data_IF_441493213220
#
_entry.id   IF_441493213220
#
_cell.length_a   1.000
_cell.length_b   1.000
_cell.length_c   1.000
_cell.angle_alpha   90.00
_cell.angle_beta   90.00
_cell.angle_gamma   90.00
#
_symmetry.space_group_name_H-M   'P 1'
#
loop_
_entity.id
_entity.type
_entity.pdbx_description
1 polymer ?
#
# COMPACT_ATOMS: atom_id res chain seq x y z
N UNK A 1 9.75 0.54 1.34
CA UNK A 1 9.03 -0.46 0.15
C UNK A 1 7.76 0.51 0.14
N UNK A 2 7.57 0.77 -1.40
CA UNK A 2 5.58 0.48 -1.64
C UNK A 2 5.05 -0.50 -1.90
N UNK A 3 3.77 -0.98 -0.95
CA UNK A 3 3.17 -1.58 -1.73
C UNK A 3 1.68 -1.34 -2.34
N UNK A 4 0.83 -1.46 -3.06
CA UNK A 4 -0.23 -1.56 -4.13
C UNK A 4 -0.96 -2.58 -4.24
N UNK A 5 -2.35 -2.88 -4.19
CA UNK A 5 -3.29 -4.00 -4.27
C UNK A 5 -3.60 -3.49 -5.58
N UNK A 6 -3.22 -3.55 -6.91
CA UNK A 6 -3.40 -3.16 -8.37
C UNK A 6 -4.87 -4.12 -8.69
N UNK A 7 -5.52 -4.95 -8.52
CA UNK A 7 -6.42 -6.01 -9.03
C UNK A 7 -7.15 -7.22 -7.92
N UNK A 8 -8.09 -7.05 -8.28
CA UNK A 8 -8.81 -8.45 -7.27
C UNK A 8 -9.76 -9.32 -8.12
N UNK A 9 -9.32 -9.98 -8.82
CA UNK A 9 -10.25 -11.14 -10.01
C UNK A 9 -10.33 -10.22 -11.42
N UNK A 10 -9.15 -9.61 -11.54
CA UNK A 10 -8.59 -9.10 -12.84
C UNK A 10 -9.15 -7.80 -13.21
N UNK A 11 -10.41 -6.98 -11.82
CA UNK A 11 -10.49 -5.36 -11.61
C UNK A 11 -9.19 -5.22 -11.30
N UNK A 12 -9.36 -4.01 -11.78
CA UNK A 12 -8.39 -2.91 -11.10
C UNK A 12 -9.22 -2.26 -9.47
N UNK A 13 -8.45 -2.13 -8.29
CA UNK A 13 -8.74 -1.21 -7.41
C UNK A 13 -8.88 -0.06 -7.59
N UNK A 14 -10.00 0.05 -6.58
CA UNK A 14 -10.11 1.29 -6.51
C UNK A 14 -9.96 2.09 -4.80
N UNK A 15 -10.28 2.97 -4.23
CA UNK A 15 -9.68 3.62 -3.39
C UNK A 15 -10.83 2.92 -2.26
N UNK A 16 -12.75 2.89 -2.99
CA UNK A 16 -13.74 2.55 -2.27
C UNK A 16 -13.41 0.90 -1.84
N UNK A 17 -12.59 0.65 -2.66
CA UNK A 17 -12.28 -1.09 -2.25
C UNK A 17 -11.10 -1.25 -1.70
N UNK A 18 -9.91 -0.36 -0.98
CA UNK A 18 -8.73 -0.45 0.13
C UNK A 18 -9.55 -1.05 1.23
N UNK A 19 -10.48 -0.78 1.56
CA UNK A 19 -10.35 -1.43 2.86
C UNK A 19 -11.17 -2.79 3.11
N UNK A 20 -11.65 -3.42 1.84
CA UNK A 20 -11.72 -5.06 2.02
C UNK A 20 -10.36 -5.61 1.78
N UNK A 21 -9.08 -4.93 1.56
CA UNK A 21 -8.15 -5.44 1.14
C UNK A 21 -6.96 -5.18 2.96
N UNK A 22 -7.09 -3.87 3.03
CA UNK A 22 -6.02 -3.40 4.01
C UNK A 22 -7.21 -3.31 5.41
N UNK A 23 -6.36 -4.02 6.75
CA UNK A 23 -6.79 -3.93 7.76
C UNK A 23 -6.05 -2.94 8.64
N UNK A 24 -6.68 -1.72 8.40
CA UNK A 24 -6.41 -0.30 9.36
C UNK A 24 -7.73 0.16 10.02
N UNK A 25 -7.08 0.26 11.48
CA UNK A 25 -8.22 1.22 12.59
C UNK A 25 -9.01 0.63 13.10
N UNK A 26 -10.20 0.91 13.39
CA UNK A 26 -10.67 -0.16 14.85
C UNK A 26 -11.66 -1.33 13.85
N UNK A 27 -11.20 -2.15 13.18
CA UNK A 27 -11.46 -3.10 12.47
C UNK A 27 -11.06 -4.80 13.33
N UNK A 28 -12.72 -5.16 13.54
CA UNK A 28 -11.89 -6.50 14.29
C UNK A 28 -11.45 -7.56 13.01
N UNK A 29 -9.82 -7.89 13.58
CA UNK A 29 -9.36 -8.90 12.73
C UNK A 29 -9.78 -10.14 12.14
N UNK A 30 -10.40 -10.68 13.16
CA UNK A 30 -11.23 -12.08 12.66
C UNK A 30 -12.16 -11.92 11.27
N UNK A 31 -13.01 -11.40 11.59
CA UNK A 31 -14.17 -10.60 10.67
C UNK A 31 -13.66 -10.22 8.98
N UNK A 32 -12.75 -9.43 9.54
CA UNK A 32 -11.95 -8.90 8.03
C UNK A 32 -11.02 -9.92 7.46
N UNK A 33 -10.19 -10.59 7.80
CA UNK A 33 -9.64 -11.40 7.79
C UNK A 33 -10.84 -12.87 7.16
N UNK A 34 -10.94 -13.14 7.22
CA UNK A 34 -12.67 -13.89 7.00
C UNK A 34 -12.97 -13.19 5.50
N UNK A 35 -13.46 -12.29 5.66
CA UNK A 35 -13.99 -11.25 4.55
C UNK A 35 -12.98 -11.10 3.48
N UNK A 36 -11.59 -10.94 3.78
CA UNK A 36 -10.37 -10.86 2.81
C UNK A 36 -9.99 -12.14 2.28
N UNK A 37 -10.26 -13.30 2.90
CA UNK A 37 -9.84 -14.45 2.43
C UNK A 37 -11.04 -14.72 1.42
N UNK A 38 -12.46 -14.87 0.79
CA UNK A 38 -13.03 -14.34 0.46
C UNK A 38 -13.43 -13.60 -1.24
N UNK A 39 -12.31 -12.77 -0.78
CA UNK A 39 -12.40 -11.92 -2.55
C UNK A 39 -11.50 -12.78 -3.75
N UNK A 40 -11.10 -13.89 -3.68
CA UNK A 40 -10.57 -14.26 -4.71
C UNK A 40 -9.14 -14.20 -4.91
N UNK A 41 -8.90 -13.69 -6.06
CA UNK A 41 -7.31 -13.64 -7.24
C UNK A 41 -7.35 -12.16 -6.75
N UNK A 42 -6.07 -11.89 -5.95
CA UNK A 42 -5.70 -10.70 -5.21
C UNK A 42 -4.07 -10.26 -5.76
N UNK A 43 -4.10 -9.82 -6.51
CA UNK A 43 -2.60 -8.68 -7.50
C UNK A 43 -1.99 -7.65 -6.09
N UNK A 44 -1.08 -8.08 -5.58
CA UNK A 44 -0.30 -6.78 -5.05
C UNK A 44 1.33 -6.82 -5.32
N UNK A 45 1.29 -5.50 -5.48
CA UNK A 45 2.64 -4.99 -6.68
C UNK A 45 3.05 -4.71 -5.67
N UNK A 46 4.69 -4.55 -5.88
CA UNK A 46 6.13 -4.33 -4.57
C UNK A 46 6.80 -3.26 -5.54
N UNK A 47 7.48 -2.17 -4.65
CA UNK A 47 8.38 -1.06 -5.44
C UNK A 47 9.52 -1.41 -3.84
N UNK A 48 10.68 -1.79 -4.10
CA UNK A 48 11.80 -1.98 -2.77
C UNK A 48 12.35 -0.59 -3.52
N UNK A 49 12.53 0.25 -2.18
CA UNK A 49 13.42 1.31 -2.75
C UNK A 49 14.82 1.40 -2.05
N UNK A 50 15.76 2.51 -2.48
CA UNK A 50 17.01 2.35 -1.67
C UNK A 50 16.78 2.73 -0.30
N UNK A 51 17.93 1.65 0.73
CA UNK A 51 17.27 2.25 2.27
C UNK A 51 18.56 3.20 2.36
N UNK A 52 17.28 4.35 3.09
CA UNK A 52 18.01 5.46 3.71
C UNK A 52 18.42 5.34 5.51
N UNK A 53 19.37 6.29 6.06
CA UNK A 53 19.67 6.18 7.24
C UNK A 53 19.05 7.38 7.59
N UNK A 54 18.84 7.04 9.32
CA UNK A 54 18.25 8.63 10.21
C UNK A 54 18.94 9.46 10.42
N UNK A 55 20.62 9.28 10.37
CA UNK A 55 21.81 10.13 10.22
C UNK A 55 21.78 11.03 9.12
N UNK A 56 21.00 10.97 8.30
CA UNK A 56 21.37 11.79 6.87
C UNK A 56 20.22 12.51 6.94
N UNK A 57 19.33 12.79 7.98
CA UNK A 57 18.25 13.84 8.07
C UNK A 57 18.30 14.45 9.57
N UNK A 58 18.00 15.64 9.31
CA UNK A 58 18.16 17.01 10.42
C UNK A 58 17.29 16.45 11.27
N UNK A 59 15.58 15.58 11.49
CA UNK A 59 15.17 15.28 12.39
C UNK A 59 13.80 14.10 11.78
N UNK A 60 13.55 13.50 12.74
CA UNK A 60 12.52 12.59 12.43
C UNK A 60 11.33 12.91 11.78
N UNK A 61 10.79 14.31 11.74
CA UNK A 61 9.90 14.87 10.45
C UNK A 61 10.42 14.63 9.61
N UNK A 62 11.71 15.07 8.96
CA UNK A 62 12.25 15.22 7.48
C UNK A 62 12.22 14.30 7.09
N UNK A 63 12.45 13.06 8.18
CA UNK A 63 12.55 11.35 7.51
C UNK A 63 11.40 10.87 6.89
N UNK A 64 10.32 11.58 7.83
CA UNK A 64 9.23 10.98 7.41
C UNK A 64 8.48 11.19 6.22
N UNK A 65 9.13 12.63 6.02
CA UNK A 65 8.76 13.43 4.99
C UNK A 65 9.27 12.96 3.40
N UNK A 66 10.59 12.82 3.88
CA UNK A 66 10.85 12.06 2.39
C UNK A 66 10.75 10.67 2.02
N UNK A 67 10.58 9.57 3.33
CA UNK A 67 9.86 8.43 3.12
C UNK A 67 8.23 8.12 2.04
N UNK A 68 7.60 9.59 3.16
CA UNK A 68 6.28 9.62 2.64
C UNK A 68 6.27 10.18 0.83
N UNK A 69 7.73 11.16 0.50
CA UNK A 69 7.42 11.36 -0.90
C UNK A 69 7.88 9.88 -1.83
N UNK A 70 9.34 9.16 -1.40
CA UNK A 70 9.47 8.30 -2.02
C UNK A 70 8.50 6.94 -2.23
N UNK A 71 7.29 6.70 -1.37
CA UNK A 71 6.21 5.99 -1.01
C UNK A 71 5.23 6.61 -1.62
N UNK A 72 4.68 7.46 -1.80
CA UNK A 72 3.46 8.23 -2.66
C UNK A 72 4.05 8.02 -4.35
N UNK A 73 4.84 8.52 -4.84
CA UNK A 73 5.54 8.25 -6.19
C UNK A 73 5.74 6.64 -6.85
N UNK A 74 6.06 5.99 -5.94
CA UNK A 74 5.91 4.36 -6.40
C UNK A 74 5.00 4.07 -5.82
N UNK A 75 3.74 4.68 -5.83
CA UNK A 75 2.57 3.60 -5.37
C UNK A 75 1.52 4.32 -6.24
N UNK A 76 1.89 5.64 -6.54
CA UNK A 76 0.82 6.47 -8.00
C UNK A 76 1.68 5.71 -9.07
N UNK A 77 2.99 5.59 -9.17
CA UNK A 77 3.43 4.76 -10.71
C UNK A 77 2.49 3.38 -10.87
N UNK A 78 2.67 2.11 -9.47
CA UNK A 78 2.08 1.15 -9.22
C UNK A 78 0.16 1.08 -9.88
N UNK A 79 -0.36 2.37 -9.36
CA UNK A 79 -1.59 2.41 -9.30
C UNK A 79 -1.74 2.97 -10.69
N UNK A 80 -0.76 3.56 -11.32
CA UNK A 80 -1.59 4.87 -12.74
C UNK A 80 -0.86 3.33 -14.19
N UNK A 81 -0.59 2.18 -13.94
CA UNK A 81 -0.28 1.37 -14.80
C UNK A 81 -1.23 0.45 -15.32
N UNK A 82 -2.64 0.83 -14.57
CA UNK A 82 -4.12 -0.05 -14.86
C UNK A 82 -4.51 0.58 -15.69
N UNK A 83 -4.77 2.01 -16.32
CA UNK A 83 -5.32 2.97 -16.99
C UNK A 83 -4.88 2.91 -18.47
#
# INVERSE_FOLDING_TARGET
MTIAYTNVNGMPVTRERLPDLAWVGDTQLMPHAAAFMSLGRIRAELIFHPPVRAADFANRKMLAHHCQTVITHGYRKLMGHNL
#
